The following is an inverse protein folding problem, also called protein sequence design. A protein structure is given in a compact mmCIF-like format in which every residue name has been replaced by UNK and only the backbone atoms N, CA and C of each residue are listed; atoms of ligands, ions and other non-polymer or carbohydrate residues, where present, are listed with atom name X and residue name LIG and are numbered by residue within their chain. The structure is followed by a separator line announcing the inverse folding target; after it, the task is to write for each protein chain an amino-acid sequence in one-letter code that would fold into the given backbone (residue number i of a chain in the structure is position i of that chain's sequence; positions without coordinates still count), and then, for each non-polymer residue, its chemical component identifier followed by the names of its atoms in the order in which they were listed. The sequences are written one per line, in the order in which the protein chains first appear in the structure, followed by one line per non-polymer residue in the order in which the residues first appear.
data_IF_906512551884
#
_entry.id   IF_906512551884
#
_cell.length_a   1.000
_cell.length_b   1.000
_cell.length_c   1.000
_cell.angle_alpha   90.00
_cell.angle_beta   90.00
_cell.angle_gamma   90.00
#
_symmetry.space_group_name_H-M   'P 1'
#
loop_
_entity.id
_entity.type
_entity.pdbx_description
1 polymer ?
#
# COMPACT_ATOMS: atom_id res chain seq x y z
N UNK A 1 -1.79 4.30 14.60
CA UNK A 1 -0.38 4.07 14.03
C UNK A 1 0.80 3.85 14.98
N UNK A 2 0.88 2.23 15.37
CA UNK A 2 2.33 1.81 15.94
C UNK A 2 3.82 1.82 14.92
N UNK A 3 3.34 1.04 13.99
CA UNK A 3 4.50 0.97 13.00
C UNK A 3 4.40 1.33 11.82
N UNK A 4 4.83 2.40 10.77
CA UNK A 4 4.74 2.36 9.63
C UNK A 4 5.84 2.35 8.52
N UNK A 5 6.18 1.52 8.34
CA UNK A 5 6.88 1.67 6.57
C UNK A 5 6.45 2.20 5.55
N UNK A 6 6.73 3.50 4.96
CA UNK A 6 6.61 3.98 3.62
C UNK A 6 7.47 4.35 2.74
N UNK A 7 7.96 4.01 1.60
CA UNK A 7 8.66 3.95 0.96
C UNK A 7 7.34 4.65 -0.85
N UNK A 8 7.84 6.08 -0.79
CA UNK A 8 7.92 6.67 -2.27
C UNK A 8 8.91 6.73 -3.58
N UNK A 9 8.56 5.51 -4.09
CA UNK A 9 9.05 5.79 -5.59
C UNK A 9 8.67 6.75 -6.44
N UNK A 10 9.73 7.78 -6.96
CA UNK A 10 9.86 8.98 -7.23
C UNK A 10 9.73 8.50 -8.96
N UNK A 11 8.59 8.51 -9.52
CA UNK A 11 8.92 8.28 -11.19
C UNK A 11 8.57 9.97 -12.14
N UNK A 12 10.12 10.69 -11.84
CA UNK A 12 9.50 12.23 -12.94
C UNK A 12 8.77 12.79 -12.03
N UNK A 13 8.28 14.16 -13.11
CA UNK A 13 7.00 14.53 -12.47
C UNK A 13 6.35 13.85 -13.55
N UNK A 14 5.58 13.39 -12.22
CA UNK A 14 3.89 12.53 -12.68
C UNK A 14 3.52 11.96 -11.02
N UNK A 15 2.52 11.03 -11.14
CA UNK A 15 2.14 10.34 -10.32
C UNK A 15 3.22 9.33 -9.30
N UNK A 16 3.03 9.64 -7.82
CA UNK A 16 3.78 9.08 -7.24
C UNK A 16 3.36 7.70 -6.79
N UNK A 17 4.21 6.54 -7.01
CA UNK A 17 3.59 5.23 -6.09
C UNK A 17 4.45 5.15 -4.26
N UNK A 18 3.60 4.79 -3.59
CA UNK A 18 3.61 4.61 -2.45
C UNK A 18 3.67 3.47 -2.05
N UNK A 19 4.65 2.58 -1.44
CA UNK A 19 4.34 1.33 -0.75
C UNK A 19 4.33 1.40 0.47
N UNK A 20 3.48 0.95 1.40
CA UNK A 20 3.30 0.99 2.81
C UNK A 20 3.24 -0.33 3.51
N UNK A 21 3.65 -0.35 4.58
CA UNK A 21 3.36 -1.38 5.26
C UNK A 21 3.25 -0.83 7.04
N UNK A 22 1.88 -1.02 7.39
CA UNK A 22 1.33 -0.59 8.75
C UNK A 22 0.77 -1.55 9.61
N UNK A 23 1.33 -1.30 10.69
CA UNK A 23 0.43 -2.03 12.15
C UNK A 23 -0.17 -0.97 12.94
N UNK A 24 -1.40 -0.66 12.96
CA UNK A 24 -2.49 -0.16 13.75
C UNK A 24 -3.18 -0.64 14.47
N UNK A 25 -3.87 0.11 15.25
CA UNK A 25 -5.46 -0.25 15.82
C UNK A 25 -6.74 -0.50 14.97
N UNK A 26 -7.34 -1.30 15.06
CA UNK A 26 -8.58 -0.71 14.67
C UNK A 26 -9.53 0.09 15.49
N UNK A 27 -10.61 0.19 15.14
CA UNK A 27 -11.84 1.02 15.71
C UNK A 27 -12.44 0.40 16.93
N UNK A 28 -12.25 -1.08 16.76
CA UNK A 28 -12.67 -2.00 17.71
C UNK A 28 -11.54 -2.51 18.32
N UNK A 29 -10.32 -1.71 18.77
CA UNK A 29 -9.03 -2.08 19.59
C UNK A 29 -8.53 -3.13 19.43
N UNK A 30 -8.01 -3.66 17.99
CA UNK A 30 -7.77 -5.14 17.71
C UNK A 30 -6.66 -4.44 16.85
N UNK A 31 -5.20 -5.13 16.72
CA UNK A 31 -4.59 -4.81 15.83
C UNK A 31 -4.85 -5.21 14.48
N UNK A 32 -4.48 -4.40 13.55
CA UNK A 32 -4.17 -4.98 12.27
C UNK A 32 -2.67 -4.71 11.65
N UNK A 33 -2.56 -5.39 10.52
CA UNK A 33 -1.85 -5.03 9.68
C UNK A 33 -2.07 -4.60 8.24
N UNK A 34 -1.36 -3.49 7.79
CA UNK A 34 -2.14 -3.58 6.63
C UNK A 34 -0.85 -2.81 5.71
N UNK A 35 -0.81 -3.70 4.45
CA UNK A 35 0.45 -3.54 2.97
C UNK A 35 -0.34 -2.82 1.90
N UNK A 36 0.12 -1.75 1.35
CA UNK A 36 -0.27 -1.63 0.02
C UNK A 36 0.74 -0.97 -0.67
N UNK A 37 0.07 -0.80 -2.07
CA UNK A 37 0.83 -0.38 -3.15
C UNK A 37 -0.61 0.62 -3.62
N UNK A 38 0.09 2.43 -3.64
CA UNK A 38 -0.84 3.39 -3.81
C UNK A 38 -0.01 4.35 -5.20
N UNK A 39 -1.80 5.09 -5.99
CA UNK A 39 -0.99 5.78 -6.47
C UNK A 39 -1.01 7.18 -6.57
N UNK A 40 -0.46 8.12 -5.80
CA UNK A 40 -0.91 9.46 -5.97
C UNK A 40 -0.90 10.23 -6.91
N UNK A 41 -2.15 10.46 -7.51
CA UNK A 41 -2.34 10.84 -8.57
C UNK A 41 -2.11 12.67 -8.43
N UNK A 42 -1.42 13.20 -9.17
CA UNK A 42 -1.49 14.70 -9.43
C UNK A 42 -2.21 15.49 -10.35
N UNK A 43 -3.22 14.89 -10.71
CA UNK A 43 -4.18 15.75 -11.45
C UNK A 43 -4.66 16.76 -10.86
N UNK A 44 -5.36 18.29 -11.40
CA UNK A 44 -5.84 19.21 -10.86
C UNK A 44 -7.15 19.63 -10.19
N UNK A 45 -7.57 18.32 -10.52
CA UNK A 45 -9.19 17.56 -9.51
C UNK A 45 -9.13 16.90 -8.71
N UNK A 46 -8.13 15.80 -8.71
CA UNK A 46 -8.32 14.91 -7.66
C UNK A 46 -6.57 15.21 -7.01
N UNK A 47 -6.17 15.42 -6.15
CA UNK A 47 -4.94 14.61 -5.08
C UNK A 47 -5.03 13.64 -4.32
N UNK A 48 -6.02 13.15 -4.73
CA UNK A 48 -6.06 11.41 -4.03
C UNK A 48 -4.90 10.31 -3.89
N UNK A 49 -4.83 9.58 -3.23
CA UNK A 49 -3.85 8.81 -3.31
C UNK A 49 -4.65 7.31 -3.36
N UNK A 50 -4.58 6.26 -3.93
CA UNK A 50 -5.44 5.52 -5.03
C UNK A 50 -4.93 4.48 -4.11
N UNK A 51 -5.52 2.94 -3.55
CA UNK A 51 -4.44 1.71 -3.46
C UNK A 51 -5.08 0.82 -4.69
N UNK A 52 -3.92 0.54 -5.39
CA UNK A 52 -3.66 -0.42 -6.44
C UNK A 52 -4.06 -1.72 -6.07
N UNK A 53 -3.25 -2.19 -5.14
CA UNK A 53 -3.32 -3.41 -4.54
C UNK A 53 -2.99 -3.61 -3.04
N UNK A 54 -3.66 -4.13 -1.84
CA UNK A 54 -3.90 -3.79 -0.78
C UNK A 54 -4.12 -5.29 -0.33
N UNK A 55 -3.47 -5.49 1.15
CA UNK A 55 -3.75 -5.89 2.07
C UNK A 55 -4.10 -5.96 3.47
N UNK A 56 -4.82 -5.95 3.74
CA UNK A 56 -5.56 -5.93 5.23
C UNK A 56 -5.91 -7.08 6.21
N UNK A 57 -5.45 -6.65 7.17
CA UNK A 57 -5.34 -8.69 8.25
C UNK A 57 -5.57 -7.71 9.72
N UNK A 58 -6.47 -8.30 10.06
CA UNK A 58 -7.24 -7.83 11.51
C UNK A 58 -6.21 -9.10 12.20
N UNK A 59 -5.49 -8.82 13.63
CA UNK A 59 -4.93 -9.87 14.29
C UNK A 59 -6.52 -10.35 15.54
N UNK A 60 -6.65 -11.72 15.68
CA UNK A 60 -7.28 -12.87 16.39
C UNK A 60 -7.01 -13.73 16.39
N UNK A 61 -7.36 -14.72 17.40
CA UNK A 61 -7.07 -16.03 17.32
C UNK A 61 -5.76 -16.73 16.02
N UNK A 62 -6.37 -16.48 15.27
CA UNK A 62 -5.42 -16.63 13.97
C UNK A 62 -6.12 -15.70 13.12
N UNK A 63 -4.88 -15.54 12.25
CA UNK A 63 -3.43 -15.22 12.15
C UNK A 63 -3.12 -14.47 13.41
N UNK A 64 -1.47 -15.11 13.81
CA UNK A 64 -0.94 -14.16 14.74
C UNK A 64 0.01 -12.90 14.05
N UNK A 65 0.17 -12.00 14.86
CA UNK A 65 0.69 -10.71 14.16
C UNK A 65 1.63 -11.34 13.47
N UNK A 66 2.77 -11.82 13.70
CA UNK A 66 3.89 -12.09 13.57
C UNK A 66 3.69 -12.86 11.81
N UNK A 67 3.16 -13.43 11.55
CA UNK A 67 2.17 -14.27 10.31
C UNK A 67 2.26 -13.35 9.93
N UNK A 68 1.12 -12.00 10.21
CA UNK A 68 0.38 -10.94 9.44
C UNK A 68 1.54 -9.79 9.13
N UNK A 69 2.14 -9.43 9.59
CA UNK A 69 3.46 -8.73 9.66
C UNK A 69 4.29 -9.59 8.54
N UNK A 70 4.53 -10.74 8.50
CA UNK A 70 5.63 -11.33 7.09
C UNK A 70 4.49 -11.61 5.82
N UNK A 71 3.42 -12.16 5.97
CA UNK A 71 2.56 -11.23 4.83
C UNK A 71 2.58 -10.20 4.28
N UNK A 72 2.36 -9.08 5.11
CA UNK A 72 2.56 -7.76 4.61
C UNK A 72 3.91 -7.46 4.33
N UNK A 73 4.60 -8.04 4.63
CA UNK A 73 6.21 -7.96 3.93
C UNK A 73 6.47 -8.54 2.64
N UNK A 74 6.12 -9.49 2.93
CA UNK A 74 6.40 -10.48 1.46
C UNK A 74 5.51 -9.73 0.66
N UNK A 75 4.13 -8.83 0.54
CA UNK A 75 3.77 -8.47 -0.24
C UNK A 75 4.60 -7.28 -1.32
N UNK A 76 5.20 -6.61 0.34
CA UNK A 76 5.70 -4.93 0.10
C UNK A 76 6.88 -5.29 -1.08
N UNK A 77 7.60 -6.90 -0.60
CA UNK A 77 8.85 -6.29 -0.89
C UNK A 77 8.73 -7.24 -2.62
N UNK A 78 7.60 -8.16 -2.73
CA UNK A 78 7.21 -8.09 -4.01
C UNK A 78 6.73 -7.14 -4.63
N UNK A 79 5.74 -6.14 -4.29
CA UNK A 79 5.27 -4.87 -4.84
C UNK A 79 6.79 -3.55 -5.37
N UNK A 80 8.00 -3.90 -4.62
CA UNK A 80 9.37 -3.37 -4.65
C UNK A 80 10.38 -3.59 -5.31
N UNK A 81 9.61 -5.61 -5.89
CA UNK A 81 10.83 -6.06 -6.78
C UNK A 81 10.32 -5.64 -8.33
N UNK A 82 9.30 -5.75 -8.79
CA UNK A 82 8.68 -5.65 -10.16
C UNK A 82 6.99 -5.34 -10.27
N UNK A 83 6.17 -5.07 -10.90
CA UNK A 83 6.65 -3.46 -11.79
C UNK A 83 6.58 -3.15 -10.34
N UNK A 84 8.19 -1.12 -10.75
CA UNK A 84 8.33 -0.24 -10.63
C UNK A 84 7.48 0.60 -11.77
N UNK A 85 6.68 0.24 -12.46
CA UNK A 85 5.84 1.69 -13.60
C UNK A 85 4.85 1.82 -12.98
N UNK A 86 4.67 3.45 -12.75
CA UNK A 86 3.47 4.27 -12.35
C UNK A 86 2.20 3.88 -13.31
N UNK A 87 2.22 3.39 -14.51
CA UNK A 87 1.15 3.17 -15.37
C UNK A 87 0.69 1.81 -15.21
N UNK A 88 1.31 1.42 -14.99
CA UNK A 88 0.87 -0.38 -14.72
C UNK A 88 0.10 0.11 -13.45
N UNK A 89 0.63 0.47 -12.16
CA UNK A 89 0.16 0.06 -10.85
C UNK A 89 -1.65 1.10 -11.05
N UNK A 90 -1.35 2.29 -12.00
CA UNK A 90 -2.83 3.29 -12.20
C UNK A 90 -3.23 2.89 -13.10
N UNK A 91 -2.99 1.50 -14.20
CA UNK A 91 -3.88 0.80 -14.70
C UNK A 91 -5.05 -0.12 -13.84
N UNK A 92 -4.14 -0.79 -13.09
CA UNK A 92 -4.34 -1.82 -11.74
C UNK A 92 -5.25 -1.16 -10.67
N UNK A 93 -5.18 0.19 -10.40
CA UNK A 93 -6.21 1.03 -9.51
C UNK A 93 -7.44 1.59 -10.39
N UNK A 94 -7.58 1.60 -11.84
CA UNK A 94 -8.76 1.32 -12.43
C UNK A 94 -8.89 2.88 -12.73
N UNK A 95 -7.61 3.43 -12.76
CA UNK A 95 -7.61 5.24 -13.05
C UNK A 95 -7.18 5.29 -14.31
N UNK A 96 -7.68 6.10 -15.03
CA UNK A 96 -7.59 6.62 -16.58
C UNK A 96 -6.17 6.44 -16.86
N UNK A 97 -5.41 6.06 -18.30
CA UNK A 97 -4.18 6.81 -18.77
C UNK A 97 -3.76 8.22 -18.61
N UNK A 98 -3.11 8.34 -18.67
CA UNK A 98 -2.42 9.73 -18.22
C UNK A 98 -2.78 10.70 -20.18
#
# INVERSE_FOLDING_TARGET
MILLADIVGHAGPGDQLEFLLDVSWTDQGQLSVSAAVNVACWRDVDHATHDADALHVVIGAEPSLSQAFQAGADRLVGWLADPRDPDYWRHRAGLPAR
#
